data_IF_686558498461
#
_entry.id   IF_686558498461
#
_cell.length_a   1.000
_cell.length_b   1.000
_cell.length_c   1.000
_cell.angle_alpha   90.00
_cell.angle_beta   90.00
_cell.angle_gamma   90.00
#
_symmetry.space_group_name_H-M   'P 1'
#
loop_
_entity.id
_entity.type
_entity.pdbx_description
1 polymer ?
#
# COMPACT_ATOMS: atom_id res chain seq x y z
N UNK A 1 -18.02 -10.02 -11.40
CA UNK A 1 -18.33 -10.15 -9.43
C UNK A 1 -17.05 -9.68 -8.79
N UNK A 2 -17.27 -8.67 -8.15
CA UNK A 2 -16.33 -8.36 -7.47
C UNK A 2 -15.35 -9.35 -6.30
N UNK A 3 -14.04 -9.67 -6.27
CA UNK A 3 -13.50 -10.39 -5.55
C UNK A 3 -12.09 -10.05 -5.44
N UNK A 4 -11.53 -10.15 -4.09
CA UNK A 4 -10.36 -9.53 -3.94
C UNK A 4 -9.98 -9.50 -2.18
N UNK A 5 -8.56 -8.98 -1.75
CA UNK A 5 -8.64 -8.22 -0.44
C UNK A 5 -8.94 -7.14 -0.80
N UNK A 6 -9.38 -6.52 0.44
CA UNK A 6 -9.46 -5.01 0.81
C UNK A 6 -8.03 -4.73 1.01
N UNK A 7 -7.23 -3.48 0.41
CA UNK A 7 -6.00 -2.90 0.82
C UNK A 7 -5.14 -2.99 -0.44
N UNK A 8 -5.51 -3.98 -0.92
CA UNK A 8 -4.46 -4.95 -2.32
C UNK A 8 -5.25 -4.43 -3.62
N UNK A 9 -6.80 -4.10 -3.49
CA UNK A 9 -7.87 -3.81 -4.72
C UNK A 9 -7.32 -2.48 -5.12
N UNK A 10 -6.91 -2.44 -6.90
CA UNK A 10 -7.24 -0.99 -7.11
C UNK A 10 -8.24 -0.21 -6.88
N UNK A 11 -8.08 0.82 -7.19
CA UNK A 11 -9.53 2.24 -6.49
C UNK A 11 -10.84 1.56 -7.73
N UNK A 12 -10.02 1.79 -8.97
CA UNK A 12 -10.78 1.22 -10.19
C UNK A 12 -11.85 -0.10 -10.42
N UNK A 13 -11.16 -0.90 -10.12
CA UNK A 13 -11.42 -2.61 -9.61
C UNK A 13 -12.77 -2.56 -7.91
N UNK A 14 -12.25 -1.43 -7.15
CA UNK A 14 -13.07 -2.02 -6.32
C UNK A 14 -14.08 -1.20 -6.60
N UNK A 15 -14.25 -0.05 -7.17
CA UNK A 15 -15.45 1.07 -7.08
C UNK A 15 -16.41 0.33 -8.65
N UNK A 16 -15.85 0.37 -9.56
CA UNK A 16 -16.49 -0.17 -11.12
C UNK A 16 -16.68 -1.65 -11.35
N UNK A 17 -15.81 -2.53 -10.39
CA UNK A 17 -15.37 -3.66 -10.92
C UNK A 17 -14.69 -4.07 -12.40
N UNK A 18 -13.57 -3.04 -12.61
CA UNK A 18 -12.68 -3.12 -13.74
C UNK A 18 -11.58 -3.74 -13.33
N UNK A 19 -11.58 -4.69 -13.37
CA UNK A 19 -10.10 -5.96 -13.40
C UNK A 19 -9.67 -5.70 -14.83
N UNK A 20 -7.93 -5.79 -14.89
CA UNK A 20 -7.21 -5.41 -15.93
C UNK A 20 -5.92 -5.90 -15.44
N UNK A 21 -5.09 -5.50 -15.83
CA UNK A 21 -3.18 -5.89 -15.96
C UNK A 21 -2.77 -4.55 -14.94
N UNK A 22 -3.47 -3.80 -15.13
CA UNK A 22 -3.47 -2.16 -14.51
C UNK A 22 -3.72 -2.30 -13.01
N UNK A 23 -4.98 -3.35 -12.87
CA UNK A 23 -5.34 -3.69 -11.68
C UNK A 23 -4.63 -4.51 -10.81
N UNK A 24 -3.70 -5.52 -11.55
CA UNK A 24 -2.80 -6.53 -11.22
C UNK A 24 -1.45 -5.02 -10.56
N UNK A 25 -0.97 -4.39 -11.28
CA UNK A 25 0.18 -3.75 -10.81
C UNK A 25 0.31 -3.28 -9.79
N UNK A 26 -1.09 -2.39 -9.59
CA UNK A 26 -1.91 -2.23 -8.86
C UNK A 26 -1.18 -2.56 -7.11
N UNK A 27 -1.73 -3.99 -7.50
CA UNK A 27 -1.77 -4.78 -5.97
C UNK A 27 -0.75 -5.19 -6.13
N UNK A 28 0.42 -5.86 -7.04
CA UNK A 28 1.98 -6.20 -6.83
C UNK A 28 2.49 -4.95 -6.90
N UNK A 29 2.31 -3.55 -6.47
CA UNK A 29 3.04 -2.38 -6.40
C UNK A 29 2.45 -2.41 -4.66
N UNK A 30 1.04 -2.23 -3.91
CA UNK A 30 0.99 -2.82 -2.75
C UNK A 30 1.52 -3.51 -2.02
N UNK A 31 1.84 -5.21 -2.81
CA UNK A 31 2.43 -5.79 -2.19
C UNK A 31 4.39 -5.57 -1.73
N UNK A 32 4.57 -4.79 -2.63
CA UNK A 32 6.01 -4.29 -2.53
C UNK A 32 6.02 -3.93 -1.50
N UNK A 33 5.34 -2.40 -1.39
CA UNK A 33 5.13 -1.74 0.21
C UNK A 33 4.86 -2.22 1.34
N UNK A 34 4.45 -3.43 1.43
CA UNK A 34 4.31 -4.35 2.40
C UNK A 34 5.52 -4.91 3.03
N UNK A 35 6.22 -5.47 1.98
CA UNK A 35 7.46 -6.60 2.48
C UNK A 35 8.68 -5.21 2.40
N UNK A 36 8.92 -3.95 1.94
CA UNK A 36 9.63 -3.19 2.01
C UNK A 36 9.76 -2.84 3.65
N UNK A 37 8.27 -2.29 4.15
CA UNK A 37 8.36 -1.70 5.00
C UNK A 37 7.97 -3.05 6.46
N UNK A 38 7.91 -3.59 6.50
CA UNK A 38 7.40 -5.14 7.21
C UNK A 38 6.11 -4.54 7.66
N UNK A 39 5.67 -3.26 7.65
CA UNK A 39 4.47 -2.99 7.78
C UNK A 39 3.10 -4.01 6.71
N UNK A 40 1.76 -4.44 7.70
CA UNK A 40 0.73 -5.05 6.93
C UNK A 40 -0.30 -3.96 7.12
N UNK A 41 -0.64 -4.14 5.44
CA UNK A 41 -1.34 -3.18 5.10
C UNK A 41 -3.31 -3.14 5.77
N UNK A 42 -3.21 -4.31 6.30
CA UNK A 42 -4.77 -3.99 7.44
C UNK A 42 -4.25 -3.84 8.79
N UNK A 43 -3.11 -3.20 9.08
CA UNK A 43 -2.87 -2.84 10.49
C UNK A 43 -3.15 -0.95 10.26
N UNK A 44 -3.16 -1.06 8.94
CA UNK A 44 -3.34 0.81 8.17
C UNK A 44 -4.44 0.97 8.26
N UNK A 45 -5.52 -0.03 8.84
CA UNK A 45 -7.13 0.05 8.38
C UNK A 45 -7.49 0.34 10.32
N UNK A 46 -6.53 0.19 11.18
CA UNK A 46 -7.18 0.53 12.42
C UNK A 46 -7.03 2.17 13.08
N UNK A 47 -8.42 3.04 12.60
CA UNK A 47 -8.59 4.40 12.66
C UNK A 47 -8.44 4.65 14.49
N UNK A 48 -6.87 5.44 14.17
CA UNK A 48 -6.94 6.00 15.13
C UNK A 48 -6.16 7.13 14.36
N UNK A 49 -7.29 8.29 14.03
CA UNK A 49 -6.63 9.74 14.04
C UNK A 49 -5.82 10.51 13.20
N UNK A 50 -4.41 9.55 12.81
CA UNK A 50 -3.24 9.73 12.06
C UNK A 50 -2.21 9.06 11.10
N UNK A 51 -2.90 7.66 11.19
CA UNK A 51 -2.45 6.87 10.10
C UNK A 51 -2.61 6.82 8.71
N UNK A 52 -1.77 7.98 8.23
CA UNK A 52 -2.13 7.97 6.60
C UNK A 52 -1.74 6.22 6.01
N UNK A 53 -2.58 5.73 5.24
CA UNK A 53 -2.93 4.50 4.43
C UNK A 53 -0.86 4.59 4.02
N UNK A 54 -1.16 3.35 4.04
CA UNK A 54 0.84 2.98 3.87
C UNK A 54 1.00 3.53 2.16
N UNK A 55 0.00 3.72 1.83
CA UNK A 55 0.43 4.14 -0.59
C UNK A 55 0.67 5.80 0.35
N UNK A 56 -0.38 6.47 1.21
CA UNK A 56 -0.69 7.77 1.17
C UNK A 56 1.04 7.73 1.70
N UNK A 57 1.47 7.27 2.84
CA UNK A 57 3.06 7.49 3.93
C UNK A 57 3.98 7.34 2.83
N UNK A 58 4.05 6.24 1.67
CA UNK A 58 5.22 6.06 1.31
C UNK A 58 5.25 7.14 -0.06
N UNK A 59 4.11 7.50 -0.69
CA UNK A 59 4.04 8.77 -1.28
C UNK A 59 4.26 9.97 -0.87
N UNK A 60 3.92 10.13 0.36
CA UNK A 60 4.56 11.28 1.01
C UNK A 60 5.93 11.30 1.31
N UNK A 61 6.44 10.36 1.81
CA UNK A 61 8.23 10.06 1.89
C UNK A 61 8.91 10.59 0.40
N UNK A 62 7.93 9.60 -0.68
CA UNK A 62 9.26 9.73 -1.85
C UNK A 62 8.91 11.38 -2.14
N UNK A 63 7.81 12.02 -2.11
CA UNK A 63 7.98 13.49 -2.52
C UNK A 63 8.53 14.66 -1.46
N UNK A 64 8.70 14.02 -0.24
CA UNK A 64 10.07 14.52 0.85
C UNK A 64 11.05 14.49 0.78
N UNK A 65 11.30 13.02 -0.32
CA UNK A 65 12.98 13.49 -0.38
C UNK A 65 13.45 12.51 0.12
N UNK A 66 12.62 11.07 1.56
CA UNK A 66 12.98 10.01 2.51
C UNK A 66 12.82 9.05 2.23
N UNK A 67 12.65 8.51 1.19
CA UNK A 67 11.82 7.30 0.28
C UNK A 67 13.19 6.12 1.35
N UNK A 68 13.91 6.02 1.93
CA UNK A 68 14.55 4.74 2.81
C UNK A 68 13.74 5.06 4.07
N UNK A 69 13.10 6.16 4.44
CA UNK A 69 12.25 6.21 6.27
C UNK A 69 11.46 5.13 5.43
N UNK A 70 10.66 4.47 4.96
CA UNK A 70 10.08 3.49 4.72
C UNK A 70 10.30 2.08 4.77
N UNK A 71 11.88 1.99 4.98
CA UNK A 71 12.29 0.41 4.76
C UNK A 71 12.35 -0.34 6.18
N UNK A 72 12.08 -1.10 6.58
CA UNK A 72 11.47 -2.01 7.95
C UNK A 72 13.01 -1.61 8.47
N UNK A 73 13.53 -1.23 9.58
CA UNK A 73 14.52 -1.10 10.45
C UNK A 73 15.47 -2.34 10.80
N UNK A 74 14.69 -3.84 11.00
CA UNK A 74 15.41 -5.01 10.23
C UNK A 74 16.28 -5.44 9.03
N UNK A 75 16.43 -4.42 8.29
CA UNK A 75 16.70 -5.08 6.86
C UNK A 75 18.01 -4.08 7.35
N UNK A 76 17.68 -3.19 7.74
CA UNK A 76 18.86 -2.41 8.32
C UNK A 76 20.64 -3.24 8.94
N UNK A 77 21.49 -3.58 8.16
CA UNK A 77 22.68 -4.20 8.70
C UNK A 77 23.16 -3.76 10.63
#
# INVERSE_FOLDING_TARGET
RIVGTYGYMSPEYAMRGHFSMKSDVYSFGILILEVISGKKISSSYHIDDDSSNLVTHAWRLWRNGSPLELVDPTIEE
#
